data_IF_797997961856
#
_entry.id   IF_797997961856
#
_cell.length_a   1.000
_cell.length_b   1.000
_cell.length_c   1.000
_cell.angle_alpha   90.00
_cell.angle_beta   90.00
_cell.angle_gamma   90.00
#
_symmetry.space_group_name_H-M   'P 1'
#
loop_
_entity.id
_entity.type
_entity.pdbx_description
1 polymer ?
#
# COMPACT_ATOMS: atom_id res chain seq x y z
N UNK A 1 22.08 -12.39 -14.51
CA UNK A 1 21.62 -13.50 -14.37
C UNK A 1 23.08 -14.39 -13.53
N UNK A 2 23.08 -15.37 -12.83
CA UNK A 2 24.04 -15.98 -12.14
C UNK A 2 23.31 -17.63 -11.88
N UNK A 3 24.03 -18.62 -13.06
CA UNK A 3 23.74 -19.69 -13.39
C UNK A 3 22.34 -19.91 -13.85
N UNK A 4 21.95 -18.74 -14.80
CA UNK A 4 20.37 -18.96 -15.47
C UNK A 4 19.49 -18.52 -14.40
N UNK A 5 19.81 -18.00 -12.79
CA UNK A 5 18.64 -17.34 -12.20
C UNK A 5 18.58 -16.31 -12.78
N UNK A 6 17.72 -15.56 -11.74
CA UNK A 6 17.57 -14.06 -11.91
C UNK A 6 18.08 -13.34 -10.83
N UNK A 7 19.55 -12.67 -10.75
CA UNK A 7 19.88 -11.70 -9.39
C UNK A 7 18.20 -10.99 -9.21
N UNK A 8 17.68 -10.53 -8.26
CA UNK A 8 16.99 -9.17 -7.84
C UNK A 8 17.48 -8.12 -7.83
N UNK A 9 16.82 -7.04 -7.97
CA UNK A 9 17.66 -6.25 -8.18
C UNK A 9 18.91 -5.21 -8.75
N UNK A 10 19.54 -6.58 -10.07
CA UNK A 10 20.41 -6.28 -10.80
C UNK A 10 19.73 -5.61 -12.22
N UNK A 11 20.08 -4.58 -12.97
CA UNK A 11 19.90 -3.85 -13.74
C UNK A 11 20.82 -3.11 -14.60
N UNK A 12 20.72 -2.94 -15.46
CA UNK A 12 21.56 -1.79 -16.64
C UNK A 12 20.11 -1.03 -17.40
N UNK A 13 20.18 0.01 -17.14
CA UNK A 13 19.81 0.99 -17.44
C UNK A 13 20.63 2.01 -18.44
N UNK A 14 20.35 1.63 -19.71
CA UNK A 14 20.76 3.24 -20.47
C UNK A 14 20.35 4.59 -21.00
N UNK A 15 20.37 5.22 -21.17
CA UNK A 15 19.78 6.62 -21.52
C UNK A 15 20.54 6.91 -23.16
N UNK A 16 19.48 6.47 -23.98
CA UNK A 16 19.63 7.28 -25.27
C UNK A 16 19.15 8.52 -26.02
N UNK A 17 20.04 9.65 -26.25
CA UNK A 17 19.20 10.51 -26.71
C UNK A 17 17.98 10.76 -28.44
N UNK A 18 17.74 11.70 -28.86
CA UNK A 18 17.11 11.44 -29.74
C UNK A 18 17.63 11.08 -31.08
N UNK A 19 19.71 11.33 -30.98
CA UNK A 19 20.14 11.21 -32.01
C UNK A 19 20.93 9.52 -32.02
N UNK A 20 20.06 8.90 -31.32
CA UNK A 20 20.86 7.70 -31.11
C UNK A 20 22.32 7.64 -30.25
N UNK A 21 22.41 8.23 -29.78
CA UNK A 21 23.79 8.08 -28.91
C UNK A 21 23.20 7.90 -27.44
N UNK A 22 24.49 7.46 -26.63
CA UNK A 22 24.33 7.33 -25.60
C UNK A 22 24.96 8.36 -24.91
N UNK A 23 24.08 8.76 -23.65
CA UNK A 23 24.09 10.05 -23.08
C UNK A 23 24.23 9.89 -21.76
N UNK A 24 23.94 8.64 -20.67
CA UNK A 24 24.29 7.96 -19.70
C UNK A 24 23.86 6.20 -19.83
N UNK A 25 24.74 5.62 -18.12
CA UNK A 25 23.76 4.53 -18.20
C UNK A 25 23.68 4.66 -16.43
N UNK A 26 23.32 3.09 -16.25
CA UNK A 26 22.77 2.99 -14.49
C UNK A 26 23.40 1.74 -14.23
N UNK A 27 24.49 1.20 -13.38
CA UNK A 27 24.91 -0.18 -13.65
C UNK A 27 24.56 -0.41 -12.37
N UNK A 28 23.63 -1.76 -11.66
CA UNK A 28 23.59 -2.31 -10.45
C UNK A 28 23.69 -3.69 -10.85
N UNK A 29 24.62 -4.35 -10.43
CA UNK A 29 25.52 -5.33 -10.76
C UNK A 29 26.50 -6.06 -9.50
N UNK A 30 26.44 -7.37 -9.55
CA UNK A 30 26.94 -8.20 -8.06
C UNK A 30 27.89 -9.02 -9.00
N UNK A 31 28.88 -9.14 -8.97
CA UNK A 31 30.20 -9.35 -9.35
C UNK A 31 30.75 -11.04 -8.78
N UNK A 32 30.22 -10.83 -6.97
CA UNK A 32 31.06 -12.23 -6.29
C UNK A 32 29.84 -12.83 -5.82
N UNK A 33 28.88 -12.95 -6.34
CA UNK A 33 28.00 -14.39 -6.07
C UNK A 33 28.69 -15.76 -6.21
N UNK A 34 28.45 -16.48 -4.97
CA UNK A 34 28.93 -17.46 -4.71
C UNK A 34 28.27 -18.66 -3.60
N UNK A 35 27.03 -19.10 -4.39
CA UNK A 35 25.98 -19.83 -3.46
C UNK A 35 25.67 -20.84 -4.54
N UNK A 36 24.60 -21.72 -3.39
CA UNK A 36 23.96 -22.96 -4.02
C UNK A 36 23.28 -22.84 -4.93
N UNK A 37 22.80 -23.55 -5.97
CA UNK A 37 21.92 -23.07 -6.59
C UNK A 37 20.49 -24.12 -6.49
N UNK A 38 20.71 -24.79 -5.73
CA UNK A 38 19.92 -26.02 -5.37
C UNK A 38 19.45 -26.06 -3.83
N UNK A 39 17.91 -25.82 -4.20
CA UNK A 39 16.65 -25.97 -2.97
C UNK A 39 16.92 -26.81 -2.14
N UNK A 40 16.60 -26.84 -0.73
CA UNK A 40 16.59 -27.96 0.47
C UNK A 40 15.59 -28.20 1.16
N UNK A 41 14.30 -26.65 0.83
CA UNK A 41 12.67 -27.18 1.19
C UNK A 41 12.01 -26.92 0.19
N UNK A 42 10.75 -28.13 0.69
CA UNK A 42 9.67 -28.11 -0.42
C UNK A 42 9.50 -26.40 -0.41
N UNK A 43 8.35 -26.71 -1.93
CA UNK A 43 7.29 -25.47 -2.23
C UNK A 43 6.07 -25.56 -0.98
N UNK A 44 5.74 -26.26 -0.25
CA UNK A 44 4.81 -26.35 0.87
C UNK A 44 5.21 -25.45 2.34
N UNK A 45 6.44 -25.71 2.32
CA UNK A 45 7.51 -25.20 3.61
C UNK A 45 7.56 -23.43 3.24
N UNK A 46 7.62 -23.57 1.57
CA UNK A 46 8.32 -21.96 1.70
C UNK A 46 7.00 -21.33 1.50
N UNK A 47 5.66 -21.81 1.04
CA UNK A 47 4.68 -21.40 1.29
C UNK A 47 3.96 -21.16 2.53
N UNK A 48 4.26 -21.95 3.51
CA UNK A 48 4.03 -21.63 4.72
C UNK A 48 4.90 -20.80 5.34
N UNK A 49 5.94 -20.94 5.87
CA UNK A 49 6.97 -19.21 5.78
C UNK A 49 6.52 -17.86 5.17
N UNK A 50 6.01 -17.97 3.87
CA UNK A 50 6.02 -16.86 3.44
C UNK A 50 4.91 -16.31 4.06
N UNK A 51 3.14 -17.13 4.64
CA UNK A 51 1.98 -16.96 5.41
C UNK A 51 2.51 -16.60 6.79
N UNK A 52 3.12 -16.82 6.83
CA UNK A 52 3.57 -17.08 8.85
C UNK A 52 3.15 -15.72 9.40
N UNK A 53 2.27 -15.79 10.41
CA UNK A 53 1.81 -14.86 11.27
C UNK A 53 0.88 -13.58 10.13
N UNK A 54 0.27 -14.23 9.10
CA UNK A 54 -1.08 -13.82 8.74
C UNK A 54 -2.03 -14.05 8.98
N UNK A 55 -2.54 -13.45 10.17
CA UNK A 55 -3.61 -13.79 10.91
C UNK A 55 -5.37 -14.06 9.95
N UNK A 56 -5.23 -13.92 8.77
CA UNK A 56 -6.62 -13.08 8.17
C UNK A 56 -6.71 -14.12 6.17
N UNK A 57 -8.11 -14.43 6.21
CA UNK A 57 -8.22 -15.08 5.12
C UNK A 57 -7.26 -14.48 3.76
N UNK A 58 -6.31 -15.31 3.39
CA UNK A 58 -5.56 -15.24 2.19
C UNK A 58 -6.64 -16.11 0.75
N UNK A 59 -6.07 -14.95 -0.33
CA UNK A 59 -6.62 -15.92 -1.68
C UNK A 59 -5.08 -15.76 -2.56
N UNK A 60 -5.75 -16.17 -3.83
CA UNK A 60 -4.36 -16.17 -5.01
C UNK A 60 -3.16 -16.64 -4.66
N UNK A 61 -2.89 -17.35 -4.08
CA UNK A 61 -1.59 -18.01 -3.54
C UNK A 61 -0.89 -18.53 -4.75
N UNK A 62 -0.12 -17.49 -5.45
CA UNK A 62 0.98 -17.87 -6.48
C UNK A 62 2.20 -18.08 -6.44
N UNK A 63 2.85 -19.59 -6.17
CA UNK A 63 4.11 -19.96 -6.29
C UNK A 63 5.21 -19.70 -7.57
N UNK A 64 6.39 -18.88 -7.79
CA UNK A 64 6.76 -18.79 -8.86
C UNK A 64 7.86 -19.94 -8.66
N UNK A 65 8.05 -21.20 -9.51
CA UNK A 65 8.97 -22.18 -9.45
C UNK A 65 10.37 -22.30 -10.05
N UNK A 66 10.51 -20.59 -10.65
CA UNK A 66 11.82 -20.70 -10.80
C UNK A 66 12.60 -19.97 -9.87
N UNK A 67 13.57 -20.41 -9.05
CA UNK A 67 14.46 -19.46 -8.48
C UNK A 67 14.98 -18.63 -8.45
N UNK A 68 15.29 -17.48 -7.46
CA UNK A 68 15.85 -16.24 -7.60
C UNK A 68 17.26 -16.28 -6.70
N UNK A 69 17.73 -15.40 -7.17
CA UNK A 69 19.12 -14.68 -6.10
C UNK A 69 18.71 -13.67 -5.35
N UNK A 70 18.68 -13.46 -4.13
CA UNK A 70 18.32 -11.83 -3.36
C UNK A 70 19.64 -11.65 -2.65
N UNK A 71 19.98 -10.47 -3.26
CA UNK A 71 21.01 -9.54 -2.37
C UNK A 71 20.21 -9.42 -1.68
N UNK A 72 20.98 -9.61 0.02
CA UNK A 72 20.46 -9.06 1.28
C UNK A 72 21.68 -8.06 1.69
N UNK A 73 21.35 -6.78 2.32
CA UNK A 73 22.33 -6.27 2.86
C UNK A 73 22.65 -6.48 3.96
N UNK A 74 23.99 -6.49 4.62
CA UNK A 74 24.55 -7.46 5.71
C UNK A 74 26.13 -6.10 5.78
N UNK A 75 25.86 -5.63 6.84
CA UNK A 75 26.54 -4.78 6.82
C UNK A 75 26.89 -3.85 5.77
N UNK A 76 28.06 -3.74 5.25
CA UNK A 76 28.63 -2.95 4.05
C UNK A 76 28.59 -3.77 3.02
N UNK A 77 28.24 -4.94 2.85
CA UNK A 77 28.06 -6.30 2.14
C UNK A 77 27.08 -6.48 1.41
N UNK A 78 27.28 -7.44 0.55
CA UNK A 78 25.46 -8.30 0.24
C UNK A 78 26.15 -9.78 0.46
N UNK A 79 25.14 -10.56 1.11
CA UNK A 79 25.08 -11.86 1.83
C UNK A 79 24.37 -12.28 0.31
N UNK A 80 24.45 -13.18 -0.10
CA UNK A 80 23.51 -13.77 -1.74
C UNK A 80 22.52 -14.79 -0.97
N UNK A 81 21.44 -14.56 -1.25
CA UNK A 81 20.28 -16.21 -0.95
C UNK A 81 19.97 -16.41 -1.93
N UNK A 82 19.60 -18.02 -2.28
CA UNK A 82 18.64 -18.40 -3.10
C UNK A 82 17.32 -18.36 -2.23
N UNK A 83 16.26 -17.87 -3.56
CA UNK A 83 15.16 -17.44 -2.95
C UNK A 83 13.74 -18.51 -3.75
N UNK A 84 12.97 -18.57 -2.93
CA UNK A 84 10.87 -18.50 -3.36
C UNK A 84 10.78 -17.73 -4.05
N UNK A 85 9.70 -17.07 -4.75
CA UNK A 85 8.89 -16.10 -4.58
C UNK A 85 7.79 -16.34 -4.67
N UNK A 86 7.13 -15.78 -4.08
CA UNK A 86 5.62 -15.97 -3.23
C UNK A 86 4.44 -14.44 -3.34
N UNK A 87 3.46 -14.50 -4.11
CA UNK A 87 2.50 -14.06 -4.10
C UNK A 87 1.03 -14.50 -3.21
N UNK A 88 1.00 -13.59 -2.72
CA UNK A 88 -0.80 -13.62 -2.24
C UNK A 88 -1.58 -12.57 -2.26
N UNK A 89 -2.83 -12.65 -1.96
CA UNK A 89 -3.48 -11.57 -1.79
C UNK A 89 -4.51 -12.13 -0.47
N UNK A 90 -4.67 -10.72 0.03
CA UNK A 90 -5.06 -10.66 1.53
C UNK A 90 -5.91 -9.19 1.72
N UNK A 91 -6.57 -8.80 2.74
CA UNK A 91 -7.51 -7.86 3.39
C UNK A 91 -6.67 -7.25 4.58
N UNK A 92 -5.98 -6.28 4.84
CA UNK A 92 -5.50 -5.39 6.03
C UNK A 92 -6.35 -4.39 6.28
N UNK A 93 -6.47 -3.81 7.66
CA UNK A 93 -7.28 -2.40 7.97
C UNK A 93 -7.37 -1.27 7.33
N UNK A 94 -6.24 -0.97 6.55
CA UNK A 94 -7.03 -0.03 5.32
C UNK A 94 -7.03 -0.94 3.76
N UNK A 95 -7.01 -1.96 3.39
CA UNK A 95 -7.85 -2.15 2.35
C UNK A 95 -7.50 -3.68 1.97
N UNK A 96 -7.27 -3.94 0.43
CA UNK A 96 -6.67 -5.10 0.07
C UNK A 96 -5.33 -4.80 -0.14
N UNK A 97 -4.42 -6.26 0.40
CA UNK A 97 -2.92 -5.81 0.08
C UNK A 97 -2.55 -6.90 -0.76
N UNK A 98 -1.09 -7.05 -1.94
CA UNK A 98 -0.43 -7.89 -2.61
C UNK A 98 0.87 -7.65 -1.85
N UNK A 99 0.98 -9.30 -1.03
CA UNK A 99 2.10 -9.60 -0.90
C UNK A 99 3.09 -10.34 -1.94
N UNK A 100 3.94 -10.02 -1.98
CA UNK A 100 5.45 -10.13 -2.44
C UNK A 100 6.02 -10.96 -1.31
N UNK A 101 7.10 -12.06 -1.44
CA UNK A 101 7.38 -12.65 -0.41
C UNK A 101 8.79 -13.31 -1.14
N UNK A 102 9.69 -13.20 -0.43
CA UNK A 102 10.91 -14.01 -1.13
C UNK A 102 11.40 -15.15 0.90
N UNK A 103 11.67 -16.30 0.57
CA UNK A 103 11.69 -17.05 1.25
C UNK A 103 12.77 -17.57 1.10
N UNK A 104 13.95 -18.01 1.91
CA UNK A 104 15.20 -18.78 1.29
C UNK A 104 14.96 -19.92 1.20
N UNK A 105 15.34 -20.65 -0.22
CA UNK A 105 14.95 -22.08 -0.30
C UNK A 105 16.16 -23.13 0.44
N UNK A 106 17.11 -22.67 1.04
CA UNK A 106 17.96 -23.52 1.98
C UNK A 106 17.53 -23.43 3.10
N UNK A 107 17.23 -22.58 3.61
CA UNK A 107 16.43 -22.53 5.16
C UNK A 107 15.46 -22.60 5.39
N UNK A 108 14.30 -22.09 4.72
CA UNK A 108 12.81 -21.94 5.16
C UNK A 108 12.73 -20.41 5.59
N UNK A 109 13.43 -19.36 5.95
CA UNK A 109 13.04 -18.27 6.92
C UNK A 109 12.57 -17.50 5.29
N UNK A 110 11.67 -16.53 6.22
CA UNK A 110 11.13 -15.50 5.58
C UNK A 110 12.29 -14.65 5.36
N UNK A 111 12.59 -13.76 4.52
CA UNK A 111 14.18 -13.11 4.04
C UNK A 111 13.03 -11.19 3.77
N UNK A 112 11.98 -11.14 2.88
CA UNK A 112 11.20 -10.67 2.62
C UNK A 112 10.01 -10.31 2.50
N UNK A 113 8.90 -9.79 2.96
CA UNK A 113 7.25 -9.72 2.64
C UNK A 113 7.55 -8.09 2.27
N UNK A 114 6.93 -8.07 1.38
CA UNK A 114 6.14 -6.70 0.74
C UNK A 114 5.15 -6.33 0.03
N UNK A 115 4.28 -5.78 0.62
CA UNK A 115 3.16 -5.25 0.06
C UNK A 115 3.43 -3.66 -1.54
N UNK A 116 2.58 -4.78 -1.99
CA UNK A 116 2.77 -4.34 -3.68
C UNK A 116 1.79 -3.34 -4.06
N UNK A 117 0.55 -3.44 -3.23
CA UNK A 117 -0.63 -2.10 -3.32
C UNK A 117 -0.08 -1.20 -3.08
N UNK A 118 -0.02 0.19 -3.66
CA UNK A 118 0.14 1.74 -3.43
C UNK A 118 -1.22 2.12 -2.72
N UNK A 119 -1.49 2.91 -1.38
CA UNK A 119 -2.71 3.36 -1.22
C UNK A 119 -1.91 4.82 -1.25
N UNK A 120 -2.87 5.48 -2.48
CA UNK A 120 -2.92 6.93 -2.18
C UNK A 120 -3.53 7.56 -0.80
N UNK A 121 -2.37 8.42 -0.21
CA UNK A 121 -3.04 9.13 0.74
C UNK A 121 -3.82 9.32 0.67
N UNK A 122 -5.20 9.62 1.45
CA UNK A 122 -6.67 10.56 1.20
C UNK A 122 -6.60 11.95 0.99
N UNK A 123 -6.82 12.21 0.39
CA UNK A 123 -6.80 13.93 0.14
C UNK A 123 -7.36 14.74 1.43
N UNK A 124 -6.99 15.69 2.11
CA UNK A 124 -7.61 16.05 3.34
C UNK A 124 -8.92 16.25 2.66
N UNK A 125 -9.88 16.50 3.89
CA UNK A 125 -11.54 16.73 3.39
C UNK A 125 -11.22 18.20 3.91
N UNK A 126 -11.34 19.38 2.71
CA UNK A 126 -10.88 20.97 2.66
C UNK A 126 -12.10 21.47 2.54
N UNK A 127 -13.40 20.70 2.25
CA UNK A 127 -15.07 21.54 2.02
C UNK A 127 -15.99 20.71 2.34
N UNK A 128 -17.10 21.28 2.17
CA UNK A 128 -18.42 20.29 2.72
C UNK A 128 -19.23 20.99 2.10
N UNK A 129 -20.33 20.68 0.99
CA UNK A 129 -21.30 21.16 0.74
C UNK A 129 -22.62 19.86 0.88
N UNK A 130 -23.73 20.25 0.39
CA UNK A 130 -24.95 19.67 0.39
C UNK A 130 -26.23 20.19 -0.38
N UNK A 131 -27.26 19.25 -0.37
CA UNK A 131 -27.96 20.01 -1.17
C UNK A 131 -29.30 20.03 -0.50
N UNK A 132 -29.75 21.44 -0.45
CA UNK A 132 -30.49 22.36 0.37
C UNK A 132 -32.00 22.31 -0.30
N UNK A 133 -32.97 22.36 -0.02
CA UNK A 133 -34.23 22.69 0.06
C UNK A 133 -34.77 23.82 0.99
N UNK A 134 -34.12 25.45 0.24
CA UNK A 134 -33.89 26.46 0.81
C UNK A 134 -35.38 27.26 1.12
N UNK A 135 -36.46 26.84 0.31
CA UNK A 135 -37.79 26.97 0.17
C UNK A 135 -38.83 26.12 0.35
N UNK A 136 -38.90 25.03 -0.09
CA UNK A 136 -39.83 24.01 -0.09
C UNK A 136 -39.27 22.87 -0.60
N UNK A 137 -39.99 21.56 0.18
CA UNK A 137 -39.56 20.26 -0.21
C UNK A 137 -39.96 19.85 -1.60
N UNK A 138 -40.72 20.92 -2.83
CA UNK A 138 -41.48 20.49 -4.05
C UNK A 138 -40.19 21.20 -4.75
N UNK A 139 -39.57 22.42 -4.58
CA UNK A 139 -38.65 23.04 -5.47
C UNK A 139 -37.09 22.39 -5.67
N UNK A 140 -36.44 22.56 -6.32
CA UNK A 140 -35.10 21.42 -6.89
C UNK A 140 -34.57 22.15 -5.63
N UNK A 141 -33.50 21.09 -5.18
CA UNK A 141 -32.56 21.55 -3.88
C UNK A 141 -31.39 22.33 -4.92
N UNK A 142 -30.42 23.22 -4.05
CA UNK A 142 -29.59 23.92 -4.17
C UNK A 142 -28.56 23.44 -3.59
N UNK A 143 -27.21 23.58 -4.44
CA UNK A 143 -26.11 23.09 -3.77
C UNK A 143 -25.28 24.30 -2.78
N UNK A 144 -25.13 24.04 -1.48
CA UNK A 144 -24.70 25.05 -0.72
C UNK A 144 -23.64 24.34 0.47
N UNK A 145 -23.13 25.67 1.00
CA UNK A 145 -22.10 25.42 1.41
C UNK A 145 -22.47 25.03 3.19
N UNK A 146 -22.12 23.90 3.76
CA UNK A 146 -22.59 22.92 4.99
C UNK A 146 -21.56 24.25 6.14
N UNK A 147 -22.54 25.27 6.28
CA UNK A 147 -21.70 26.49 7.19
C UNK A 147 -22.13 25.89 8.96
N UNK A 148 -20.70 26.09 9.60
CA UNK A 148 -21.11 25.12 10.95
C UNK A 148 -20.90 23.81 11.19
N UNK A 149 -21.00 23.09 9.91
CA UNK A 149 -21.38 21.64 10.57
C UNK A 149 -20.19 20.79 11.19
N UNK A 150 -20.84 20.03 12.04
CA UNK A 150 -20.37 19.24 13.28
C UNK A 150 -20.01 17.69 12.90
N UNK A 151 -18.34 17.89 12.69
CA UNK A 151 -17.85 16.67 12.00
C UNK A 151 -16.94 15.97 12.92
N UNK A 152 -17.61 14.87 13.71
CA UNK A 152 -16.97 13.88 14.46
C UNK A 152 -16.12 12.75 13.82
N UNK A 153 -14.77 12.63 14.17
CA UNK A 153 -13.94 11.48 13.49
C UNK A 153 -14.20 10.31 14.85
N UNK A 154 -15.04 9.00 14.50
CA UNK A 154 -14.86 8.29 15.05
C UNK A 154 -13.87 7.42 15.65
N UNK A 155 -12.57 7.59 15.24
CA UNK A 155 -11.11 6.25 15.11
C UNK A 155 -10.48 7.23 16.37
N UNK A 156 -10.37 8.42 16.48
CA UNK A 156 -9.95 9.25 17.77
C UNK A 156 -10.80 10.45 18.52
N UNK A 157 -12.25 10.61 18.08
CA UNK A 157 -12.69 11.11 19.06
C UNK A 157 -12.70 12.99 18.74
N UNK A 158 -11.91 13.28 18.01
CA UNK A 158 -11.62 14.81 17.69
C UNK A 158 -13.23 15.10 17.13
N UNK A 159 -13.57 16.42 17.17
CA UNK A 159 -14.71 17.34 16.31
C UNK A 159 -14.02 18.28 15.65
N UNK A 160 -14.70 18.47 14.70
CA UNK A 160 -14.02 19.68 13.43
C UNK A 160 -15.42 20.20 13.42
N UNK A 161 -15.48 21.41 12.71
CA UNK A 161 -16.44 22.57 12.50
C UNK A 161 -16.23 23.20 11.19
N UNK A 162 -17.33 23.14 10.15
CA UNK A 162 -16.87 24.12 8.92
C UNK A 162 -16.91 25.54 9.45
N UNK A 163 -16.19 26.16 8.42
CA UNK A 163 -15.91 27.57 8.54
C UNK A 163 -17.25 28.68 7.74
N UNK A 164 -17.94 29.27 7.90
CA UNK A 164 -18.57 30.43 7.36
C UNK A 164 -19.00 30.09 5.61
N UNK A 165 -17.65 29.57 4.82
CA UNK A 165 -17.73 29.29 3.78
C UNK A 165 -17.41 27.63 3.47
N UNK A 166 -18.00 26.53 4.44
CA UNK A 166 -18.06 25.66 4.24
C UNK A 166 -16.60 24.85 4.16
N UNK A 167 -15.33 25.08 4.45
CA UNK A 167 -14.14 25.03 5.01
C UNK A 167 -13.87 24.13 6.26
N UNK A 168 -13.45 22.79 5.93
CA UNK A 168 -12.73 22.06 7.34
C UNK A 168 -11.24 21.71 6.97
N UNK A 169 -10.28 21.60 7.74
CA UNK A 169 -9.45 20.65 7.68
C UNK A 169 -8.53 19.30 8.19
N UNK A 170 -9.43 18.39 7.80
CA UNK A 170 -9.45 17.34 8.44
C UNK A 170 -8.55 16.39 7.70
N UNK A 171 -7.23 15.73 8.08
CA UNK A 171 -6.41 14.82 7.70
C UNK A 171 -7.22 13.07 8.18
N UNK A 172 -7.54 12.79 7.30
CA UNK A 172 -8.29 11.55 6.71
C UNK A 172 -7.34 10.17 6.53
N UNK A 173 -7.10 9.76 7.17
CA UNK A 173 -6.20 7.99 6.97
C UNK A 173 -7.82 7.09 5.95
N UNK A 174 -7.13 6.13 4.55
CA UNK A 174 -8.10 5.11 4.96
C UNK A 174 -8.73 4.32 5.91
N UNK A 175 -9.96 4.33 5.78
CA UNK A 175 -10.49 3.33 6.90
C UNK A 175 -11.00 4.27 7.66
N UNK A 176 -10.70 5.75 8.08
CA UNK A 176 -10.99 6.85 8.76
C UNK A 176 -12.44 6.97 8.82
N UNK A 177 -13.41 6.47 9.87
CA UNK A 177 -14.89 6.83 9.77
C UNK A 177 -15.42 8.24 10.61
N UNK A 178 -15.98 9.13 9.88
CA UNK A 178 -16.50 10.46 9.92
C UNK A 178 -17.89 10.05 10.38
N UNK A 179 -18.43 11.02 11.21
CA UNK A 179 -20.26 11.28 11.45
C UNK A 179 -20.24 12.75 11.09
N UNK A 180 -21.11 13.01 10.35
CA UNK A 180 -21.56 14.24 10.13
C UNK A 180 -22.49 14.34 10.98
N UNK A 181 -23.26 15.56 11.85
CA UNK A 181 -24.13 16.07 12.17
C UNK A 181 -24.84 17.31 12.49
N UNK A 182 -26.16 17.40 11.76
CA UNK A 182 -26.77 18.50 11.92
C UNK A 182 -26.85 18.97 12.96
N UNK A 183 -25.73 19.90 13.96
CA UNK A 183 -25.93 20.08 15.11
C UNK A 183 -24.50 21.47 14.95
N UNK A 184 -25.11 22.67 14.84
CA UNK A 184 -24.11 23.81 15.47
C UNK A 184 -24.14 24.41 16.40
N UNK A 185 -23.61 25.83 16.59
CA UNK A 185 -23.84 26.55 17.68
C UNK A 185 -24.98 27.20 18.24
N UNK A 186 -25.81 26.96 17.04
CA UNK A 186 -27.25 27.41 17.02
C UNK A 186 -28.30 26.52 16.75
N UNK A 187 -28.06 25.35 16.21
CA UNK A 187 -29.32 24.42 16.49
C UNK A 187 -28.56 23.24 16.49
N UNK A 188 -29.82 22.56 16.79
CA UNK A 188 -29.65 21.04 16.80
C UNK A 188 -30.86 20.44 16.32
N UNK A 189 -31.01 19.37 15.27
CA UNK A 189 -31.66 19.02 14.76
C UNK A 189 -31.91 17.25 15.88
N UNK A 190 -33.07 16.99 16.28
CA UNK A 190 -33.50 15.78 16.82
C UNK A 190 -34.09 14.91 16.22
N UNK A 191 -33.69 13.82 15.61
CA UNK A 191 -34.22 13.09 15.23
C UNK A 191 -34.71 11.93 16.63
N UNK A 192 -36.25 11.82 16.27
CA UNK A 192 -37.34 11.09 17.37
C UNK A 192 -36.87 9.85 16.49
#
# INVERSE_FOLDING_TARGET
YYNNLEVLNSNLRLKINSDNKLCGFNLNFHNEIDISTVALISKEEAISSATSGVNRKMSKIKFDKELKVLPVPENDKYKFELVYSIEFETRISIGPAKYICYVSATTGELLMRKNTVLYEAPAPITHVEGELYTTHPYNPATVEDLVNLKIENNNNGSTYYTDNNGNVNINANLGTSLTYKLEGLYAQVQTN
#
